data_IF_476524331800
#
_entry.id   IF_476524331800
#
_cell.length_a   1.000
_cell.length_b   1.000
_cell.length_c   1.000
_cell.angle_alpha   90.00
_cell.angle_beta   90.00
_cell.angle_gamma   90.00
#
_symmetry.space_group_name_H-M   'P 1'
#
loop_
_entity.id
_entity.type
_entity.pdbx_description
1 polymer ?
#
# COMPACT_ATOMS: atom_id res chain seq x y z
N UNK A 1 -23.05 -14.66 39.99
CA UNK A 1 -21.99 -15.22 38.72
C UNK A 1 -20.62 -13.94 39.85
N UNK A 2 -19.36 -14.88 39.16
CA UNK A 2 -18.15 -13.55 39.79
C UNK A 2 -18.16 -13.11 38.04
N UNK A 3 -17.69 -11.84 38.20
CA UNK A 3 -17.80 -10.71 36.89
C UNK A 3 -15.73 -11.07 37.12
N UNK A 4 -15.55 -11.86 35.70
CA UNK A 4 -14.08 -11.64 35.57
C UNK A 4 -14.18 -9.89 35.07
N UNK A 5 -12.73 -9.29 35.71
CA UNK A 5 -12.08 -8.10 35.13
C UNK A 5 -11.20 -8.33 34.29
N UNK A 6 -11.97 -7.10 33.09
CA UNK A 6 -10.95 -7.12 32.04
C UNK A 6 -9.26 -7.00 32.66
N UNK A 7 -8.49 -7.77 31.11
CA UNK A 7 -7.19 -7.86 31.96
C UNK A 7 -6.27 -7.99 30.54
N UNK A 8 -5.97 -6.85 30.15
CA UNK A 8 -4.43 -6.39 29.44
C UNK A 8 -3.82 -8.01 28.45
N UNK A 9 -4.70 -8.21 27.41
CA UNK A 9 -3.32 -9.48 26.98
C UNK A 9 -2.23 -8.70 25.91
N UNK A 10 -1.36 -9.34 26.24
CA UNK A 10 0.43 -8.39 25.66
C UNK A 10 0.62 -9.82 24.43
N UNK A 11 -0.13 -9.24 23.07
CA UNK A 11 1.03 -10.35 22.16
C UNK A 11 1.98 -9.38 21.65
N UNK A 12 3.23 -9.79 20.73
CA UNK A 12 4.59 -9.74 20.10
C UNK A 12 3.93 -8.72 18.64
N UNK A 13 4.56 -7.28 19.52
CA UNK A 13 4.44 -6.27 18.33
C UNK A 13 5.26 -7.01 16.81
N UNK A 14 4.47 -7.03 15.93
CA UNK A 14 5.06 -7.68 14.63
C UNK A 14 5.22 -6.24 13.72
N UNK A 15 4.01 -5.39 14.27
CA UNK A 15 4.86 -4.03 13.01
C UNK A 15 4.03 -2.93 14.09
N UNK A 16 4.44 -1.71 13.80
CA UNK A 16 4.54 -0.75 14.62
C UNK A 16 3.54 0.12 14.20
N UNK A 17 2.85 0.74 15.20
CA UNK A 17 1.44 1.53 14.72
C UNK A 17 2.19 2.75 13.69
N UNK A 18 1.15 3.22 12.62
CA UNK A 18 1.62 4.05 12.06
C UNK A 18 0.19 4.85 11.56
N UNK A 19 0.29 6.07 11.21
CA UNK A 19 -0.79 7.12 10.52
C UNK A 19 -0.62 7.17 9.18
N UNK A 20 -0.94 5.88 8.53
CA UNK A 20 -0.54 6.32 6.84
C UNK A 20 -0.99 7.02 5.96
N UNK A 21 -2.11 7.79 6.40
CA UNK A 21 -3.59 8.30 5.66
C UNK A 21 -3.07 9.87 5.57
N UNK A 22 -2.17 10.44 6.52
CA UNK A 22 -1.51 11.66 6.91
C UNK A 22 0.05 11.73 6.48
N UNK A 23 0.74 10.34 6.66
CA UNK A 23 1.76 10.41 6.20
C UNK A 23 2.40 11.18 4.87
N UNK A 24 1.81 11.28 3.85
CA UNK A 24 1.81 12.37 2.59
C UNK A 24 0.93 13.13 2.46
N UNK A 25 1.19 14.15 1.87
CA UNK A 25 0.49 15.35 1.92
C UNK A 25 -0.05 14.57 0.34
N UNK A 26 -1.62 15.10 0.29
CA UNK A 26 -2.25 14.67 -1.14
C UNK A 26 -1.50 15.20 -2.44
N UNK A 27 -0.96 16.47 -2.62
CA UNK A 27 -0.01 17.04 -3.42
C UNK A 27 1.08 15.57 -3.72
N UNK A 28 1.57 15.53 -2.81
CA UNK A 28 2.59 14.26 -3.01
C UNK A 28 2.42 12.83 -3.75
N UNK A 29 0.79 12.57 -2.91
CA UNK A 29 0.19 11.87 -3.79
C UNK A 29 0.30 11.34 -5.12
N UNK A 30 -0.13 12.35 -5.13
CA UNK A 30 -0.32 13.04 -6.69
C UNK A 30 0.84 12.86 -7.54
N UNK A 31 1.54 13.71 -7.14
CA UNK A 31 3.23 13.45 -7.55
C UNK A 31 3.61 12.15 -8.19
N UNK A 32 3.52 11.21 -7.33
CA UNK A 32 4.14 9.70 -7.50
C UNK A 32 3.30 9.37 -8.16
N UNK A 33 2.03 9.51 -8.65
CA UNK A 33 1.35 8.52 -9.08
C UNK A 33 1.69 9.21 -10.56
N UNK A 34 1.35 10.37 -10.80
CA UNK A 34 2.18 10.89 -11.87
C UNK A 34 3.82 10.68 -13.03
N UNK A 35 4.32 10.30 -11.64
CA UNK A 35 5.71 9.81 -11.37
C UNK A 35 5.92 8.16 -12.38
N UNK A 36 5.06 7.38 -11.38
CA UNK A 36 4.79 6.20 -11.87
C UNK A 36 3.92 6.18 -13.05
N UNK A 37 3.22 6.92 -13.78
CA UNK A 37 2.49 7.01 -14.77
C UNK A 37 3.47 7.34 -15.97
N UNK A 38 4.49 8.21 -15.71
CA UNK A 38 5.15 8.61 -16.61
C UNK A 38 6.53 7.74 -16.76
N UNK A 39 6.54 6.75 -16.21
CA UNK A 39 7.78 6.38 -15.85
C UNK A 39 7.47 4.73 -16.79
N UNK A 40 6.40 4.59 -16.29
CA UNK A 40 5.63 3.37 -17.12
C UNK A 40 5.10 3.58 -18.68
N UNK A 41 4.99 4.84 -19.06
CA UNK A 41 4.96 5.17 -20.52
C UNK A 41 6.31 5.14 -21.16
N UNK A 42 7.14 5.65 -20.65
CA UNK A 42 8.81 5.89 -21.07
C UNK A 42 9.16 4.38 -21.03
N UNK A 43 8.83 3.28 -20.05
CA UNK A 43 9.42 1.77 -20.58
C UNK A 43 8.24 1.24 -21.57
N UNK A 44 6.93 1.54 -21.90
CA UNK A 44 6.19 1.31 -22.79
C UNK A 44 5.01 2.12 -23.78
N UNK A 45 5.89 2.93 -24.60
CA UNK A 45 5.60 3.78 -25.36
C UNK A 45 4.04 3.69 -26.07
N UNK A 46 3.63 2.06 -26.55
CA UNK A 46 2.86 1.59 -27.17
C UNK A 46 1.25 1.39 -25.71
N UNK A 47 1.68 2.32 -24.97
CA UNK A 47 0.52 1.96 -23.41
C UNK A 47 -0.67 2.92 -23.93
N UNK A 48 -1.93 2.13 -24.28
CA UNK A 48 -2.93 2.93 -24.41
C UNK A 48 -4.06 3.69 -23.02
N UNK A 49 -3.60 2.74 -22.10
CA UNK A 49 -4.30 2.92 -20.46
C UNK A 49 -3.21 2.90 -19.19
N UNK A 50 -2.72 3.73 -18.46
CA UNK A 50 -2.18 3.40 -17.89
C UNK A 50 -2.96 3.73 -16.55
N UNK A 51 -3.38 3.73 -15.50
CA UNK A 51 -4.05 2.94 -14.37
C UNK A 51 -3.22 2.91 -13.02
N UNK A 52 -2.66 3.97 -12.38
CA UNK A 52 -2.25 3.78 -11.07
C UNK A 52 -2.83 4.12 -9.82
N UNK A 53 -2.83 3.41 -8.91
CA UNK A 53 -3.64 3.78 -7.57
C UNK A 53 -3.05 3.61 -6.55
N UNK A 54 -3.29 4.28 -5.42
CA UNK A 54 -2.49 4.56 -4.02
C UNK A 54 -3.68 4.03 -3.08
N UNK A 55 -3.30 3.22 -2.06
CA UNK A 55 -4.36 3.16 -0.93
C UNK A 55 -4.20 2.76 0.41
N UNK A 56 -4.76 3.93 1.39
CA UNK A 56 -3.89 3.16 2.72
C UNK A 56 -5.05 3.04 3.64
N UNK A 57 -5.08 1.95 4.76
CA UNK A 57 -6.01 2.40 5.72
C UNK A 57 -5.01 2.27 7.00
N UNK A 58 -5.95 2.86 8.04
CA UNK A 58 -5.93 2.92 9.70
C UNK A 58 -6.91 2.62 9.96
N UNK A 59 -6.54 1.58 11.10
CA UNK A 59 -7.91 0.40 11.45
C UNK A 59 -7.32 0.54 13.06
N UNK A 60 -8.47 0.96 13.83
CA UNK A 60 -7.85 0.66 15.19
C UNK A 60 -8.62 -0.43 15.82
N UNK A 61 -8.38 -1.37 16.57
CA UNK A 61 -9.24 -2.80 17.08
C UNK A 61 -8.96 -2.86 18.73
N UNK A 62 -9.91 -2.74 19.21
CA UNK A 62 -10.14 -3.16 20.17
C UNK A 62 -11.13 -4.18 20.67
N UNK A 63 -10.74 -5.34 21.14
CA UNK A 63 -11.42 -6.57 21.76
C UNK A 63 -11.81 -6.43 23.17
N UNK A 64 -12.79 -6.93 23.39
CA UNK A 64 -13.00 -7.10 25.40
C UNK A 64 -13.80 -8.03 25.33
N UNK A 65 -14.17 -8.95 25.99
CA UNK A 65 -14.51 -10.53 25.66
C UNK A 65 -14.87 -10.80 27.39
N UNK A 66 -15.99 -11.71 27.31
CA UNK A 66 -16.54 -12.30 28.99
C UNK A 66 -15.31 -13.48 29.54
N UNK A 67 -14.67 -13.44 29.01
CA UNK A 67 -13.53 -14.41 29.65
C UNK A 67 -12.32 -13.35 30.39
N UNK A 68 -12.84 -11.91 30.06
CA UNK A 68 -11.76 -11.02 30.73
C UNK A 68 -10.70 -10.73 29.86
N UNK A 69 -10.52 -11.03 28.24
CA UNK A 69 -9.78 -10.72 27.55
C UNK A 69 -9.96 -9.40 27.52
N UNK A 70 -9.11 -8.32 27.28
CA UNK A 70 -8.69 -7.08 27.35
C UNK A 70 -7.62 -6.89 26.31
N UNK A 71 -7.77 -6.38 25.21
CA UNK A 71 -6.71 -6.21 24.07
C UNK A 71 -6.73 -4.97 22.78
N UNK A 72 -5.20 -4.10 22.78
CA UNK A 72 -5.75 -3.57 21.35
C UNK A 72 -5.09 -3.53 20.46
N UNK A 73 -4.96 -2.54 19.10
CA UNK A 73 -4.30 -2.88 17.99
C UNK A 73 -4.30 -1.13 17.15
N UNK A 74 -3.01 -1.39 16.30
CA UNK A 74 -2.93 -0.29 15.63
C UNK A 74 -2.47 -0.89 13.70
N UNK A 75 -3.46 -0.97 12.93
CA UNK A 75 -2.93 -1.61 11.39
C UNK A 75 -2.95 -0.72 10.39
N UNK A 76 -1.69 0.03 10.28
CA UNK A 76 -1.51 0.72 8.84
C UNK A 76 -1.32 -0.83 7.64
N UNK A 77 -2.20 -0.17 7.10
CA UNK A 77 -1.80 -1.17 5.84
C UNK A 77 -1.97 -0.13 4.76
N UNK A 78 -0.97 -0.28 3.66
CA UNK A 78 -0.77 0.68 2.53
C UNK A 78 -0.63 -0.30 1.19
N UNK A 79 -1.10 0.03 0.13
CA UNK A 79 -1.24 -0.33 -1.42
C UNK A 79 -0.90 0.31 -2.49
N UNK A 80 -0.22 0.06 -3.50
CA UNK A 80 0.10 0.67 -4.54
C UNK A 80 0.08 -0.73 -5.92
N UNK A 81 -1.02 -0.17 -6.97
CA UNK A 81 -1.07 -1.05 -8.14
C UNK A 81 -0.93 0.02 -9.23
N UNK A 82 -0.56 -0.93 -10.19
CA UNK A 82 0.01 -0.28 -11.47
C UNK A 82 -0.94 -1.33 -12.58
N UNK A 83 -1.71 -0.71 -13.63
CA UNK A 83 -2.35 -1.68 -14.68
C UNK A 83 -2.18 -0.91 -15.61
N UNK A 84 -1.31 -1.70 -16.79
CA UNK A 84 -1.23 -0.98 -17.62
C UNK A 84 -1.97 -2.09 -19.55
N UNK A 85 -2.80 -0.96 -20.03
CA UNK A 85 -2.87 -1.55 -21.14
C UNK A 85 -2.16 -1.05 -22.31
N UNK A 86 -1.69 -2.36 -23.42
CA UNK A 86 -0.88 -2.33 -24.28
C UNK A 86 -2.23 -2.24 -25.37
N UNK A 87 -2.04 -1.83 -26.77
CA UNK A 87 -1.91 -2.03 -28.03
C UNK A 87 -0.86 -2.02 -29.34
N UNK A 88 -0.93 -3.21 -29.69
CA UNK A 88 0.32 -3.13 -31.06
C UNK A 88 0.00 -3.80 -32.22
N UNK A 89 -0.45 -3.69 -33.68
CA UNK A 89 -0.70 -4.21 -34.58
C UNK A 89 -2.45 -4.83 -34.51
N UNK A 90 -3.11 -3.87 -33.71
CA UNK A 90 -4.20 -4.42 -33.12
C UNK A 90 -4.56 -5.42 -32.16
N UNK A 91 -3.89 -5.88 -31.49
CA UNK A 91 -3.61 -6.93 -30.62
C UNK A 91 -3.46 -6.24 -29.16
N UNK A 92 -4.28 -6.70 -28.14
CA UNK A 92 -4.41 -6.31 -26.69
C UNK A 92 -4.22 -6.71 -26.01
N UNK A 93 -3.35 -6.41 -24.90
CA UNK A 93 -3.06 -7.08 -23.46
C UNK A 93 -2.52 -6.08 -22.69
N UNK A 94 -3.31 -6.93 -20.96
CA UNK A 94 -2.95 -6.20 -20.15
C UNK A 94 -1.88 -6.57 -19.21
N UNK A 95 -1.15 -5.69 -18.83
CA UNK A 95 0.09 -6.12 -17.76
C UNK A 95 -0.44 -4.71 -16.23
N UNK A 96 -0.06 -6.10 -15.17
CA UNK A 96 -0.10 -5.48 -13.70
C UNK A 96 0.65 -5.88 -12.97
N UNK A 97 0.67 -4.76 -11.65
CA UNK A 97 2.16 -5.34 -10.64
C UNK A 97 0.98 -4.51 -9.51
N UNK A 98 1.23 -5.40 -8.45
CA UNK A 98 0.74 -4.58 -7.08
C UNK A 98 1.70 -4.98 -5.78
N UNK A 99 1.31 -4.08 -4.68
CA UNK A 99 2.35 -4.04 -3.74
C UNK A 99 2.12 -3.14 -2.47
N UNK A 100 2.30 -3.59 -1.57
CA UNK A 100 2.13 -2.96 -0.18
C UNK A 100 3.01 -3.25 1.42
N UNK A 101 2.60 -2.81 2.14
CA UNK A 101 3.20 -3.14 3.67
C UNK A 101 2.67 -2.89 4.70
N UNK A 102 2.24 -3.06 5.64
CA UNK A 102 1.64 -2.53 7.37
C UNK A 102 2.99 -1.54 7.57
N UNK A 103 2.94 -0.45 7.11
CA UNK A 103 3.66 0.52 7.11
C UNK A 103 3.06 1.89 6.54
N UNK A 104 3.88 3.31 6.44
CA UNK A 104 3.21 4.65 5.92
C UNK A 104 3.67 4.34 4.12
N UNK A 105 3.39 5.56 3.66
CA UNK A 105 3.36 5.48 2.04
C UNK A 105 5.12 5.99 1.61
N UNK A 106 6.02 6.06 3.15
CA UNK A 106 7.44 6.02 2.66
C UNK A 106 7.97 5.10 1.98
N UNK A 107 7.53 3.81 2.43
CA UNK A 107 8.17 2.46 1.74
C UNK A 107 8.06 2.84 0.19
N UNK A 108 7.43 3.16 -0.56
CA UNK A 108 7.24 3.30 -1.69
C UNK A 108 8.45 3.90 -1.96
N UNK A 109 8.75 4.80 -1.51
CA UNK A 109 10.10 6.13 -1.88
C UNK A 109 11.40 5.61 -1.41
N UNK A 110 11.28 4.36 -0.34
CA UNK A 110 12.50 3.50 -0.18
C UNK A 110 13.20 3.45 -1.52
N UNK A 111 14.55 3.58 -1.54
CA UNK A 111 15.55 3.13 -2.48
C UNK A 111 15.78 1.37 -2.35
N UNK A 112 15.50 0.87 -3.38
CA UNK A 112 16.02 -0.90 -3.32
C UNK A 112 17.23 -0.81 -4.90
N UNK A 113 18.21 -1.51 -4.91
CA UNK A 113 19.17 -1.64 -5.79
C UNK A 113 18.95 -0.40 -6.61
N UNK A 114 19.35 1.31 -5.76
CA UNK A 114 19.79 2.43 -6.46
C UNK A 114 18.29 3.42 -7.32
N UNK A 115 16.88 2.74 -6.99
CA UNK A 115 15.95 3.47 -7.25
C UNK A 115 14.62 3.29 -6.46
N UNK A 116 13.84 4.05 -6.13
CA UNK A 116 12.70 3.42 -5.27
C UNK A 116 11.89 2.76 -5.49
N UNK A 117 11.54 2.08 -4.68
CA UNK A 117 11.20 0.86 -4.83
C UNK A 117 9.81 0.81 -5.57
N UNK A 118 9.17 1.89 -5.59
CA UNK A 118 7.80 1.97 -6.52
C UNK A 118 8.29 1.38 -7.75
N UNK A 119 9.45 2.23 -8.30
CA UNK A 119 10.02 1.37 -10.21
C UNK A 119 9.83 0.11 -10.07
N UNK A 120 10.14 -0.52 -9.19
CA UNK A 120 9.86 -2.48 -9.30
C UNK A 120 8.75 -2.60 -10.18
N UNK A 121 7.33 -1.76 -9.15
CA UNK A 121 6.27 -2.42 -9.64
C UNK A 121 5.56 -1.71 -10.98
N UNK A 122 6.49 -0.44 -11.46
CA UNK A 122 6.27 -0.03 -12.58
C UNK A 122 6.50 -1.07 -13.54
N UNK A 123 8.03 -1.54 -13.58
CA UNK A 123 8.33 -2.33 -14.29
C UNK A 123 7.63 -3.91 -14.39
N UNK A 124 7.46 -4.40 -13.47
CA UNK A 124 6.69 -5.69 -13.61
C UNK A 124 5.41 -5.64 -14.37
N UNK A 125 4.50 -3.88 -14.14
CA UNK A 125 3.14 -4.04 -14.59
C UNK A 125 3.28 -4.05 -16.45
N UNK A 126 4.53 -3.87 -16.79
CA UNK A 126 4.61 -3.45 -18.45
C UNK A 126 5.21 -5.11 -18.62
#
# INVERSE_FOLDING_TARGET
SKVQVFSDVKAPIQFQPAQPITSMSDADKVALLREIEQCIRDLAPEAQQVVSSLSAVYEEVLIAASDGTFATDVRPLIRLNCSVLLEKNGRRERGSACGGARLDYGYFKELVDGAPRWVQFAKEAV
#
